data_IF_616865309379
#
_entry.id   IF_616865309379
#
_cell.length_a   1.000
_cell.length_b   1.000
_cell.length_c   1.000
_cell.angle_alpha   90.00
_cell.angle_beta   90.00
_cell.angle_gamma   90.00
#
_symmetry.space_group_name_H-M   'P 1'
#
loop_
_entity.id
_entity.type
_entity.pdbx_description
1 polymer ?
#
# COMPACT_ATOMS: atom_id res chain seq x y z
N UNK A 1 5.64 12.53 20.19
CA UNK A 1 4.97 14.03 20.24
C UNK A 1 4.23 13.96 21.55
N UNK A 2 4.19 14.63 22.56
CA UNK A 2 3.24 14.49 23.67
C UNK A 2 2.24 15.81 23.73
N UNK A 3 2.42 17.00 22.37
CA UNK A 3 1.46 17.43 22.78
C UNK A 3 0.34 16.81 21.68
N UNK A 4 1.04 16.02 20.57
CA UNK A 4 -0.20 15.50 19.50
C UNK A 4 -0.83 14.35 20.01
N UNK A 5 -0.45 13.33 21.04
CA UNK A 5 -1.14 12.77 22.30
C UNK A 5 -2.46 13.26 22.58
N UNK A 6 -2.01 14.76 23.77
CA UNK A 6 -2.65 15.36 24.25
C UNK A 6 -3.87 16.01 23.66
N UNK A 7 -3.62 16.44 22.03
CA UNK A 7 -4.43 16.72 21.12
C UNK A 7 -5.79 16.15 20.67
N UNK A 8 -5.25 14.65 20.93
CA UNK A 8 -6.04 13.17 20.62
C UNK A 8 -6.55 12.67 21.47
N UNK A 9 -6.59 12.81 22.92
CA UNK A 9 -7.05 12.44 23.98
C UNK A 9 -8.65 12.41 23.78
N UNK A 10 -8.98 13.82 23.64
CA UNK A 10 -10.85 14.13 23.59
C UNK A 10 -11.11 13.44 22.81
N UNK A 11 -10.46 12.23 21.67
CA UNK A 11 -11.64 11.47 20.99
C UNK A 11 -11.02 10.12 21.55
N UNK A 12 -10.76 9.90 22.91
CA UNK A 12 -10.56 8.53 23.59
C UNK A 12 -11.76 7.53 23.87
N UNK A 13 -11.48 6.68 23.33
CA UNK A 13 -12.77 5.46 23.98
C UNK A 13 -12.31 4.12 24.52
N UNK A 14 -11.43 4.05 25.45
CA UNK A 14 -11.32 3.09 25.82
C UNK A 14 -12.08 1.61 25.96
N UNK A 15 -11.71 0.87 26.13
CA UNK A 15 -10.77 0.15 25.63
C UNK A 15 -10.85 0.08 24.05
N UNK A 16 -11.47 0.63 23.12
CA UNK A 16 -11.08 0.54 21.49
C UNK A 16 -10.36 1.32 20.81
N UNK A 17 -10.14 2.59 21.54
CA UNK A 17 -9.24 3.68 21.23
C UNK A 17 -8.37 4.47 22.35
N UNK A 18 -7.56 4.02 21.95
CA UNK A 18 -6.15 5.06 23.30
C UNK A 18 -5.41 5.92 22.19
N UNK A 19 -4.92 6.77 22.64
CA UNK A 19 -3.37 7.54 22.23
C UNK A 19 -1.98 7.58 23.35
N UNK A 20 -1.23 6.44 23.07
CA UNK A 20 0.08 7.15 23.67
C UNK A 20 0.95 7.42 22.62
N UNK A 21 2.28 7.92 23.48
CA UNK A 21 3.36 8.18 22.82
C UNK A 21 4.06 6.67 22.79
N UNK A 22 4.35 6.72 21.32
CA UNK A 22 5.46 5.39 21.15
C UNK A 22 6.03 5.67 19.30
N UNK A 23 7.12 5.31 19.08
CA UNK A 23 7.49 4.90 17.64
C UNK A 23 7.85 3.54 17.49
N UNK A 24 8.04 2.91 17.41
CA UNK A 24 8.65 1.75 16.77
C UNK A 24 8.38 0.45 17.64
N UNK A 25 9.32 1.04 18.55
CA UNK A 25 8.85 -0.11 20.04
C UNK A 25 6.80 -0.03 20.40
N UNK A 26 6.46 0.37 19.71
CA UNK A 26 4.57 0.72 19.64
C UNK A 26 4.57 0.66 21.31
N UNK A 27 5.08 1.93 21.85
CA UNK A 27 4.45 1.95 23.09
C UNK A 27 4.96 1.05 24.38
N UNK A 28 5.26 0.10 23.95
CA UNK A 28 5.51 -1.31 25.06
C UNK A 28 4.74 -1.84 24.80
N UNK A 29 3.06 -1.99 23.80
CA UNK A 29 2.21 -2.82 23.59
C UNK A 29 2.60 -3.91 22.55
N UNK A 30 1.60 -5.21 21.97
CA UNK A 30 2.10 -6.29 21.62
C UNK A 30 1.14 -6.43 20.36
N UNK A 31 0.75 -5.27 19.48
CA UNK A 31 -0.10 -5.97 18.81
C UNK A 31 -0.36 -6.88 17.60
N UNK A 32 -1.52 -7.41 17.35
CA UNK A 32 -1.21 -8.47 16.49
C UNK A 32 -1.47 -7.98 14.78
N UNK A 33 -1.96 -6.69 14.65
CA UNK A 33 -1.51 -5.82 13.40
C UNK A 33 -1.25 -4.69 13.81
N UNK A 34 0.24 -4.15 12.69
CA UNK A 34 0.37 -2.41 12.92
C UNK A 34 -0.22 -2.12 11.71
N UNK A 35 -0.40 -0.72 11.28
CA UNK A 35 -1.05 0.07 10.13
C UNK A 35 -0.05 1.23 10.41
N UNK A 36 1.09 1.58 9.47
CA UNK A 36 1.80 2.79 9.62
C UNK A 36 2.33 3.35 8.64
N UNK A 37 1.37 4.58 8.35
CA UNK A 37 1.02 5.18 7.02
C UNK A 37 1.75 6.16 6.87
N UNK A 38 2.77 6.98 5.41
CA UNK A 38 3.47 7.65 5.63
C UNK A 38 4.34 7.94 6.86
N UNK A 39 5.03 7.09 7.53
CA UNK A 39 6.40 7.12 8.18
C UNK A 39 7.52 6.85 7.74
N UNK A 40 7.30 6.12 6.67
CA UNK A 40 9.11 6.43 6.04
C UNK A 40 9.29 7.34 5.48
N UNK A 41 8.93 7.59 5.02
CA UNK A 41 9.24 8.72 3.58
C UNK A 41 10.16 9.46 3.60
N UNK A 42 10.70 9.98 4.73
CA UNK A 42 11.86 10.62 4.99
C UNK A 42 13.29 9.89 5.13
N UNK A 43 12.62 8.59 5.04
CA UNK A 43 13.59 7.86 5.85
C UNK A 43 14.56 7.29 4.54
N UNK A 44 15.86 7.07 4.14
CA UNK A 44 16.92 6.04 3.25
C UNK A 44 16.04 4.89 3.03
N UNK A 45 16.30 4.35 1.76
CA UNK A 45 15.92 3.27 1.29
C UNK A 45 16.23 2.05 1.68
N UNK A 46 17.38 1.86 2.41
CA UNK A 46 18.26 0.86 2.94
C UNK A 46 17.62 0.42 4.50
N UNK A 47 17.12 1.64 4.84
CA UNK A 47 16.87 1.79 6.68
C UNK A 47 15.64 0.92 6.69
N UNK A 48 14.38 0.90 5.59
CA UNK A 48 13.26 0.38 5.50
C UNK A 48 13.30 -0.67 5.97
N UNK A 49 14.24 -1.67 5.65
CA UNK A 49 14.50 -3.25 6.10
C UNK A 49 14.34 -3.02 7.68
N UNK A 50 15.67 -2.51 8.17
CA UNK A 50 15.80 -2.41 9.62
C UNK A 50 14.33 -1.71 10.44
N UNK A 51 13.44 -0.82 10.07
CA UNK A 51 12.31 -0.41 10.48
C UNK A 51 11.68 -1.28 10.32
N UNK A 52 11.35 -1.79 9.95
CA UNK A 52 10.37 -3.29 9.70
C UNK A 52 10.10 -4.22 10.83
N UNK A 53 11.86 -4.46 10.65
CA UNK A 53 12.33 -5.66 11.97
C UNK A 53 12.28 -4.58 13.29
N UNK A 54 12.13 -3.70 13.53
CA UNK A 54 12.00 -3.09 14.73
C UNK A 54 10.92 -3.34 15.26
N UNK A 55 9.66 -3.15 14.30
CA UNK A 55 8.15 -3.09 14.47
C UNK A 55 7.89 -4.17 14.95
N UNK A 56 8.35 -5.58 14.16
CA UNK A 56 7.44 -6.66 13.98
C UNK A 56 8.18 -7.01 15.20
N UNK A 57 9.58 -6.85 15.39
CA UNK A 57 9.92 -7.55 17.13
C UNK A 57 9.39 -6.96 18.68
N UNK A 58 8.24 -5.63 18.33
CA UNK A 58 7.67 -5.32 18.84
C UNK A 58 6.58 -5.93 18.83
N UNK A 59 5.62 -6.80 17.75
CA UNK A 59 4.40 -7.17 17.71
C UNK A 59 4.07 -8.62 18.78
N UNK A 60 3.14 -9.08 18.42
CA UNK A 60 2.47 -10.42 18.77
C UNK A 60 3.45 -11.84 17.71
N UNK A 61 3.64 -12.69 18.13
CA UNK A 61 3.67 -13.57 17.47
C UNK A 61 2.97 -13.80 16.02
N UNK A 62 3.48 -14.15 15.10
CA UNK A 62 2.45 -14.19 13.48
C UNK A 62 1.84 -12.10 13.34
N UNK A 63 2.43 -11.49 13.84
CA UNK A 63 1.34 -10.55 13.70
C UNK A 63 1.80 -9.68 12.35
N UNK A 64 1.40 -8.70 11.79
CA UNK A 64 1.80 -7.99 10.60
C UNK A 64 1.92 -6.86 10.55
N UNK A 65 2.55 -6.42 9.51
CA UNK A 65 2.58 -4.34 9.31
C UNK A 65 2.47 -4.74 8.34
N UNK A 66 1.23 -3.39 8.32
CA UNK A 66 0.85 -2.87 6.60
C UNK A 66 1.84 -1.17 6.70
N UNK A 67 2.98 -1.47 5.89
CA UNK A 67 3.72 0.06 5.66
C UNK A 67 3.06 0.75 4.15
N UNK A 68 2.73 1.81 4.43
CA UNK A 68 1.94 2.61 3.39
C UNK A 68 2.15 3.72 2.78
N UNK A 69 1.89 4.12 2.04
CA UNK A 69 1.87 5.79 1.84
C UNK A 69 0.42 6.24 1.09
N UNK A 70 0.15 7.15 1.54
CA UNK A 70 -0.91 7.65 0.45
C UNK A 70 -0.89 9.48 0.85
N UNK A 71 -1.92 9.89 -0.44
CA UNK A 71 -1.83 11.30 -0.44
C UNK A 71 -2.76 11.76 0.71
N UNK A 72 -3.10 13.05 0.94
CA UNK A 72 -3.27 13.38 2.49
C UNK A 72 -4.55 13.56 2.40
N UNK A 73 -5.57 13.27 1.29
CA UNK A 73 -7.16 12.97 1.42
C UNK A 73 -7.39 11.40 1.24
N UNK A 74 -6.03 10.55 1.16
CA UNK A 74 -6.54 8.72 0.44
C UNK A 74 -6.87 8.87 -0.30
N UNK A 75 -6.98 9.22 -1.66
CA UNK A 75 -7.19 8.77 -3.01
C UNK A 75 -6.56 7.96 -3.65
N UNK A 76 -5.12 8.29 -3.42
CA UNK A 76 -4.10 7.35 -3.39
C UNK A 76 -3.51 6.54 -2.64
N UNK A 77 -3.46 5.39 -2.77
CA UNK A 77 -3.02 5.17 -1.40
C UNK A 77 -2.39 3.30 -2.11
N UNK A 78 -1.12 3.20 -1.61
CA UNK A 78 -0.40 1.72 -1.65
C UNK A 78 0.16 1.58 -0.14
N UNK A 79 0.40 0.33 0.18
CA UNK A 79 1.12 -0.39 1.19
C UNK A 79 1.55 -1.43 0.53
N UNK A 80 2.53 -2.20 1.84
CA UNK A 80 2.93 -3.44 1.73
C UNK A 80 2.03 -4.20 3.17
N UNK A 81 2.21 -5.19 2.78
CA UNK A 81 1.94 -6.35 3.70
C UNK A 81 3.36 -7.12 4.04
N UNK A 82 3.69 -7.08 5.67
CA UNK A 82 5.25 -7.08 5.90
C UNK A 82 4.63 -8.24 6.76
N UNK A 83 5.44 -9.74 7.12
CA UNK A 83 5.42 -10.51 8.00
C UNK A 83 6.62 -10.54 8.70
N UNK A 84 6.63 -11.08 10.08
CA UNK A 84 8.47 -11.90 10.00
C UNK A 84 9.14 -12.72 8.95
N UNK A 85 8.51 -13.08 8.43
CA UNK A 85 9.27 -13.77 6.92
C UNK A 85 9.70 -12.79 5.99
N UNK A 86 9.57 -11.45 5.65
CA UNK A 86 9.51 -10.54 4.96
C UNK A 86 8.29 -10.18 4.46
N UNK A 87 8.43 -8.91 3.48
CA UNK A 87 7.61 -8.58 2.79
C UNK A 87 6.94 -9.66 1.61
N UNK A 88 5.47 -9.69 2.05
CA UNK A 88 4.21 -10.39 1.34
C UNK A 88 3.52 -9.77 0.10
N UNK A 89 3.15 -8.68 0.53
CA UNK A 89 2.32 -8.13 -1.06
C UNK A 89 2.49 -7.07 -1.08
N UNK A 90 2.37 -6.45 -2.40
CA UNK A 90 2.22 -5.02 -2.77
C UNK A 90 0.25 -5.10 -2.74
N UNK A 91 0.09 -3.83 -1.83
CA UNK A 91 -1.37 -3.41 -2.73
C UNK A 91 -1.51 -1.83 -2.92
N UNK A 92 -1.38 -1.57 -4.43
CA UNK A 92 -2.45 -0.41 -4.76
C UNK A 92 -3.95 -0.22 -4.34
N UNK A 93 -4.10 1.23 -4.05
CA UNK A 93 -5.78 1.55 -4.03
C UNK A 93 -6.05 2.69 -4.20
N UNK A 94 -6.74 3.11 -5.26
CA UNK A 94 -7.44 4.76 -6.74
C UNK A 94 -8.70 4.82 -6.34
N UNK A 95 -8.49 6.01 -6.14
CA UNK A 95 -10.57 6.43 -6.36
C UNK A 95 -10.25 6.65 -8.08
N UNK A 96 -11.14 5.59 -8.36
CA UNK A 96 -11.39 5.57 -9.86
C UNK A 96 -11.92 6.67 -10.42
N UNK A 97 -13.03 7.50 -9.56
CA UNK A 97 -13.62 8.72 -9.96
C UNK A 97 -12.59 9.82 -10.62
N UNK A 98 -12.33 10.33 -11.66
CA UNK A 98 -11.54 11.31 -12.15
C UNK A 98 -10.18 10.80 -12.04
N UNK A 99 -9.96 9.34 -12.28
CA UNK A 99 -8.27 8.62 -12.23
C UNK A 99 -8.02 8.67 -13.91
N UNK A 100 -6.85 9.51 -13.95
CA UNK A 100 -6.57 9.99 -15.66
C UNK A 100 -5.34 8.34 -15.94
N UNK A 101 -4.83 8.48 -14.88
CA UNK A 101 -3.78 6.86 -15.68
C UNK A 101 -3.82 6.66 -14.32
N UNK A 102 -3.19 5.13 -14.28
CA UNK A 102 -2.90 4.14 -12.79
C UNK A 102 -2.16 4.81 -12.73
N UNK A 103 -0.84 4.84 -13.36
CA UNK A 103 0.86 4.85 -12.91
C UNK A 103 0.88 6.55 -12.24
N UNK A 104 -0.11 6.99 -12.09
CA UNK A 104 -0.05 8.52 -10.98
C UNK A 104 -0.20 7.48 -9.63
N UNK A 105 -0.26 6.70 -9.40
CA UNK A 105 0.17 6.52 -7.85
C UNK A 105 1.14 5.91 -7.53
N UNK A 106 2.15 6.13 -8.52
CA UNK A 106 3.73 6.32 -8.80
C UNK A 106 4.15 6.65 -7.22
N UNK A 107 3.74 8.30 -7.26
CA UNK A 107 4.06 8.89 -6.16
C UNK A 107 3.93 8.66 -4.96
N UNK A 108 3.19 7.50 -4.98
CA UNK A 108 2.60 7.22 -3.42
C UNK A 108 3.15 5.91 -3.29
N UNK A 109 3.88 5.27 -3.98
CA UNK A 109 4.49 4.11 -4.07
C UNK A 109 5.24 3.75 -2.16
N UNK A 110 5.72 3.09 -1.52
CA UNK A 110 6.14 2.96 -0.55
C UNK A 110 7.66 3.31 -0.57
N UNK A 111 8.59 3.39 0.12
CA UNK A 111 9.71 3.79 0.22
C UNK A 111 10.86 2.92 -0.10
N UNK A 112 10.50 1.30 0.04
CA UNK A 112 11.18 0.71 -0.51
C UNK A 112 11.18 0.24 -2.62
N UNK A 113 9.96 1.21 -2.30
CA UNK A 113 9.42 0.74 -4.30
C UNK A 113 10.04 2.28 -5.10
N UNK A 114 9.63 3.38 -4.24
CA UNK A 114 9.94 4.79 -4.90
C UNK A 114 10.53 5.28 -5.57
N UNK A 115 11.67 5.03 -5.48
CA UNK A 115 12.74 5.49 -5.85
C UNK A 115 13.16 3.79 -6.96
N UNK A 116 12.94 2.93 -7.24
CA UNK A 116 12.99 1.44 -7.78
C UNK A 116 11.53 2.09 -8.92
N UNK A 117 11.28 2.74 -8.83
CA UNK A 117 10.07 3.09 -10.42
C UNK A 117 10.35 3.63 -11.72
N UNK A 118 11.53 2.65 -11.95
CA UNK A 118 12.57 3.12 -13.19
C UNK A 118 12.68 1.87 -13.99
N UNK A 119 12.87 2.26 -15.71
CA UNK A 119 12.77 1.03 -16.56
C UNK A 119 13.66 0.32 -16.02
N UNK A 120 13.52 -1.32 -16.36
CA UNK A 120 14.27 -2.52 -15.88
C UNK A 120 14.11 -2.97 -14.24
N UNK A 121 13.60 -2.10 -13.36
CA UNK A 121 12.28 -3.07 -12.31
C UNK A 121 11.04 -3.22 -12.47
N UNK A 122 11.17 -4.35 -11.64
CA UNK A 122 9.42 -4.70 -11.78
C UNK A 122 8.48 -4.03 -11.31
N UNK A 123 8.52 -3.16 -10.68
CA UNK A 123 7.57 -2.57 -9.93
C UNK A 123 7.08 -1.14 -10.59
N UNK A 124 8.08 -0.80 -11.88
CA UNK A 124 8.04 -0.11 -13.28
C UNK A 124 7.21 -1.04 -14.08
N UNK A 125 7.51 -1.93 -14.53
CA UNK A 125 6.94 -3.07 -15.57
C UNK A 125 5.74 -3.23 -14.70
N UNK A 126 5.27 -3.30 -13.58
CA UNK A 126 3.77 -3.23 -13.92
C UNK A 126 2.67 -2.01 -13.73
N UNK A 127 3.52 -1.41 -13.32
CA UNK A 127 2.75 0.06 -13.72
C UNK A 127 2.50 0.24 -15.22
N UNK A 128 3.60 0.36 -15.71
CA UNK A 128 3.91 0.70 -17.07
C UNK A 128 2.60 -0.25 -18.09
N UNK A 129 2.78 -1.95 -17.46
CA UNK A 129 1.16 -2.37 -17.93
C UNK A 129 -0.09 -2.45 -17.42
N UNK A 130 0.01 -1.48 -16.59
CA UNK A 130 -1.24 -1.19 -15.84
C UNK A 130 -1.88 -0.12 -16.74
N UNK A 131 -1.26 1.12 -17.07
CA UNK A 131 -1.50 1.89 -17.51
C UNK A 131 -1.70 1.07 -19.42
N UNK A 132 -1.05 0.65 -19.57
CA UNK A 132 -1.30 0.14 -20.98
C UNK A 132 -3.04 -0.85 -21.35
N UNK A 133 -3.12 -1.59 -19.68
CA UNK A 133 -4.12 -2.09 -20.20
C UNK A 133 -5.84 -1.23 -19.52
N UNK A 134 -5.13 -0.28 -18.88
CA UNK A 134 -6.09 0.94 -18.95
C UNK A 134 -6.90 1.68 -19.89
N UNK A 135 -5.73 1.99 -20.68
CA UNK A 135 -5.21 2.48 -22.22
C UNK A 135 -6.51 1.26 -23.15
N UNK A 136 -5.86 0.15 -22.99
CA UNK A 136 -6.90 -0.77 -24.21
C UNK A 136 -8.17 -0.94 -23.63
N UNK A 137 -8.94 -0.52 -22.00
CA UNK A 137 -10.17 -0.76 -21.27
C UNK A 137 -10.87 0.98 -21.44
N UNK A 138 -10.12 1.44 -22.38
CA UNK A 138 -11.02 2.77 -22.47
C UNK A 138 -12.63 2.84 -23.24
N UNK A 139 -12.96 1.34 -24.00
CA UNK A 139 -14.29 1.52 -24.65
C UNK A 139 -15.11 1.05 -23.19
N UNK A 140 -14.68 0.39 -22.01
CA UNK A 140 -15.61 0.51 -21.40
C UNK A 140 -15.93 1.38 -20.66
N UNK A 141 -15.34 2.93 -20.77
CA UNK A 141 -15.98 3.64 -19.71
C UNK A 141 -17.48 4.06 -20.39
N UNK A 142 -17.39 3.86 -21.14
CA UNK A 142 -19.30 3.68 -21.12
C UNK A 142 -20.20 3.40 -20.32
N UNK A 143 -20.06 2.30 -19.63
CA UNK A 143 -20.43 1.49 -18.99
C UNK A 143 -20.01 1.82 -16.92
N UNK A 144 -19.11 3.20 -17.48
CA UNK A 144 -18.69 4.00 -15.69
C UNK A 144 -16.92 3.33 -15.53
N UNK A 145 -16.63 3.99 -14.45
CA UNK A 145 -15.11 3.52 -14.71
C UNK A 145 -14.92 2.56 -13.41
N UNK A 146 -15.43 2.06 -12.95
CA UNK A 146 -15.63 0.88 -12.21
C UNK A 146 -15.88 0.00 -13.51
N UNK A 147 -16.30 -0.17 -14.00
CA UNK A 147 -16.53 -1.53 -15.01
C UNK A 147 -15.27 -1.43 -16.20
N UNK A 148 -14.70 -0.10 -16.56
CA UNK A 148 -13.32 -0.12 -17.46
C UNK A 148 -12.28 -0.71 -16.24
N UNK A 149 -12.19 -0.02 -15.04
CA UNK A 149 -11.28 -0.98 -13.94
C UNK A 149 -11.03 -2.06 -13.53
N UNK A 150 -12.49 -2.89 -13.69
CA UNK A 150 -12.56 -4.57 -13.52
C UNK A 150 -11.69 -4.96 -15.00
N UNK A 151 -12.27 -4.14 -16.24
CA UNK A 151 -11.97 -4.62 -17.23
C UNK A 151 -9.87 -4.62 -17.82
N UNK A 152 -9.22 -3.80 -17.22
CA UNK A 152 -8.42 -3.32 -16.85
C UNK A 152 -7.57 -4.20 -15.84
N UNK A 153 -8.24 -4.35 -14.95
CA UNK A 153 -7.20 -5.70 -14.35
C UNK A 153 -7.46 -7.27 -14.83
N UNK A 154 -8.74 -7.75 -15.21
CA UNK A 154 -8.81 -8.52 -15.90
C UNK A 154 -7.52 -8.91 -17.38
N UNK A 155 -7.43 -7.67 -18.02
CA UNK A 155 -6.63 -7.47 -19.11
C UNK A 155 -5.17 -7.62 -18.53
N UNK A 156 -4.65 -6.94 -17.50
CA UNK A 156 -3.27 -7.45 -16.67
C UNK A 156 -2.84 -9.06 -16.10
N UNK A 157 -4.34 -9.42 -15.60
CA UNK A 157 -3.97 -11.03 -15.23
C UNK A 157 -3.93 -11.91 -16.46
N UNK A 158 -4.58 -11.71 -17.28
CA UNK A 158 -4.43 -12.26 -18.85
C UNK A 158 -3.01 -12.10 -19.42
N UNK A 159 -2.07 -10.93 -19.47
CA UNK A 159 -0.86 -10.78 -19.28
C UNK A 159 0.08 -11.58 -18.34
N UNK A 160 -0.54 -12.51 -17.23
CA UNK A 160 0.03 -13.08 -16.32
C UNK A 160 0.50 -12.52 -15.23
N UNK A 161 0.37 -11.06 -14.91
CA UNK A 161 0.09 -10.79 -13.36
C UNK A 161 -0.64 -11.66 -12.44
N UNK A 162 -0.22 -12.11 -11.47
CA UNK A 162 -0.61 -12.66 -10.34
C UNK A 162 -1.24 -11.50 -9.71
N UNK A 163 -2.37 -11.51 -9.96
CA UNK A 163 -3.69 -10.67 -8.99
C UNK A 163 -4.28 -10.99 -7.74
N UNK A 164 -4.01 -11.09 -6.71
CA UNK A 164 -4.57 -11.60 -5.21
C UNK A 164 -5.16 -9.97 -5.06
N UNK A 165 -6.26 -11.46 -3.96
CA UNK A 165 -7.33 -10.83 -3.40
C UNK A 165 -8.63 -10.75 -3.99
N UNK A 166 -9.98 -10.71 -3.16
CA UNK A 166 -11.34 -10.64 -3.30
C UNK A 166 -11.73 -9.77 -4.71
N UNK A 167 -13.04 -10.17 -5.76
CA UNK A 167 -13.21 -9.49 -6.81
C UNK A 167 -14.12 -8.30 -5.91
N UNK A 168 -14.50 -8.02 -4.81
CA UNK A 168 -15.12 -7.14 -4.09
C UNK A 168 -14.32 -6.00 -3.55
N UNK A 169 -12.70 -6.28 -3.59
CA UNK A 169 -12.02 -5.45 -3.02
C UNK A 169 -11.35 -4.69 -4.52
N UNK A 170 -11.15 -5.16 -5.59
CA UNK A 170 -10.93 -4.78 -7.41
C UNK A 170 -11.85 -3.78 -7.27
N UNK A 171 -13.06 -4.12 -7.17
CA UNK A 171 -14.17 -3.20 -7.87
C UNK A 171 -14.26 -1.88 -6.94
N UNK A 172 -13.15 -1.32 -5.61
CA UNK A 172 -13.04 -0.57 -5.20
C UNK A 172 -12.32 0.27 -5.45
N UNK A 173 -11.39 -0.27 -6.50
CA UNK A 173 -9.68 0.73 -7.10
C UNK A 173 -8.76 -0.12 -7.02
N UNK A 174 -8.66 -1.49 -6.14
CA UNK A 174 -7.53 -2.15 -5.40
C UNK A 174 -7.02 -2.97 -6.10
N UNK A 175 -5.79 -3.55 -6.33
CA UNK A 175 -4.76 -3.92 -7.05
C UNK A 175 -3.58 -4.52 -5.84
N UNK A 176 -4.01 -6.09 -5.82
CA UNK A 176 -2.49 -6.58 -4.70
C UNK A 176 -2.48 -7.33 -6.00
N UNK A 177 -0.68 -7.58 -5.89
CA UNK A 177 0.33 -8.67 -6.35
C UNK A 177 1.22 -9.37 -5.06
N UNK A 178 1.48 -10.33 -5.26
CA UNK A 178 2.62 -11.00 -4.53
C UNK A 178 3.87 -9.79 -4.74
N UNK A 179 4.74 -9.80 -3.68
CA UNK A 179 5.92 -8.80 -3.41
C UNK A 179 6.77 -9.36 -4.30
N UNK A 180 6.93 -10.73 -4.51
CA UNK A 180 8.00 -11.21 -5.64
C UNK A 180 7.50 -10.58 -7.07
N UNK A 181 6.59 -10.37 -7.39
CA UNK A 181 6.51 -9.72 -8.48
C UNK A 181 7.06 -8.55 -8.71
N UNK A 182 7.38 -7.59 -7.66
CA UNK A 182 7.69 -6.30 -7.41
C UNK A 182 8.89 -5.78 -7.06
N UNK A 183 9.63 -6.92 -5.94
CA UNK A 183 10.75 -7.05 -5.58
C UNK A 183 11.83 -6.44 -6.36
N UNK A 184 12.63 -5.39 -5.54
CA UNK A 184 13.72 -4.70 -6.29
C UNK A 184 14.66 -5.98 -7.13
N UNK A 185 15.37 -5.59 -8.24
CA UNK A 185 16.31 -6.25 -8.89
C UNK A 185 17.80 -6.36 -8.03
#
# INVERSE_FOLDING_TARGET
>A
DPVRVAAALPAASPPLLDFRRGGFELAGTRPVLVRAFNVLRQYAEDEVAGAWDLVLASMAPGGLLVEGTCDEIGRLSTWVLVSSAGPVSLTLSMRLAGLDRPSTIAERLPKALIHRNVPGERVHALLSALDTCWATAAPHQAFGVRSRWLETVRLLAARGWPVLGPPSRIRLGELTVPWASVAPA
#
